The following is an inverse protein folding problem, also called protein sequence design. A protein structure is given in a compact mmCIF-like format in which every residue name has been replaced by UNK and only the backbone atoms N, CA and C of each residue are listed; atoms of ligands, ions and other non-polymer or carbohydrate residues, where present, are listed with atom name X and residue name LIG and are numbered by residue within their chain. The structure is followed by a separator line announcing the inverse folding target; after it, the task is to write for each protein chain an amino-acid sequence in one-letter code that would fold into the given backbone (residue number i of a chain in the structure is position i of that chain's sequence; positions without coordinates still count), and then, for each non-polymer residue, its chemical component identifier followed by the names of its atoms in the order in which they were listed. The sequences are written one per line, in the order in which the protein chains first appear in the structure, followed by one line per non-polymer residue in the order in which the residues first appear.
data_IF_025007691928
#
_entry.id   IF_025007691928
#
_cell.length_a   1.000
_cell.length_b   1.000
_cell.length_c   1.000
_cell.angle_alpha   90.00
_cell.angle_beta   90.00
_cell.angle_gamma   90.00
#
_symmetry.space_group_name_H-M   'P 1'
#
loop_
_entity.id
_entity.type
_entity.pdbx_description
1 polymer ?
2 polymer ?
3 non-polymer ?
4 water ?
#
# COMPACT_ATOMS: atom_id res chain seq x y z
N UNK A 57 16.09 -7.62 -15.24
CA UNK A 57 16.77 -7.19 -13.96
C UNK A 57 15.75 -6.53 -13.12
N UNK A 58 14.90 -5.68 -13.74
CA UNK A 58 13.88 -4.94 -13.04
C UNK A 58 12.47 -5.47 -13.16
N UNK A 59 12.27 -6.61 -13.80
CA UNK A 59 10.96 -7.19 -13.88
C UNK A 59 10.94 -8.61 -13.44
N UNK A 60 9.78 -9.08 -13.02
CA UNK A 60 9.64 -10.39 -12.57
C UNK A 60 9.72 -11.29 -13.79
N UNK A 61 10.50 -12.37 -13.66
CA UNK A 61 10.60 -13.38 -14.71
C UNK A 61 9.27 -14.04 -14.98
N UNK A 62 8.79 -13.91 -16.21
CA UNK A 62 7.50 -14.51 -16.60
C UNK A 62 7.71 -15.72 -17.51
N UNK A 63 8.95 -16.16 -17.66
CA UNK A 63 9.21 -17.30 -18.53
C UNK A 63 8.98 -18.63 -17.80
N UNK A 64 7.72 -19.00 -17.62
CA UNK A 64 7.33 -20.22 -16.93
C UNK A 64 6.23 -20.85 -17.73
N UNK A 65 6.08 -22.15 -17.61
CA UNK A 65 5.03 -22.84 -18.28
C UNK A 65 3.66 -22.24 -18.01
N UNK A 66 3.39 -21.77 -16.79
CA UNK A 66 2.06 -21.27 -16.43
C UNK A 66 2.20 -19.88 -15.82
N UNK A 67 1.24 -19.01 -16.07
CA UNK A 67 1.18 -17.74 -15.38
C UNK A 67 1.00 -18.06 -13.93
N UNK A 68 0.03 -18.93 -13.66
CA UNK A 68 -0.21 -19.40 -12.33
C UNK A 68 -1.69 -19.57 -12.04
N UNK A 69 -1.93 -20.01 -10.82
CA UNK A 69 -3.29 -20.22 -10.37
C UNK A 69 -3.92 -18.92 -9.83
N UNK A 70 -5.19 -18.73 -10.14
CA UNK A 70 -6.01 -17.70 -9.58
C UNK A 70 -7.22 -18.36 -8.87
N UNK A 71 -7.29 -18.16 -7.57
CA UNK A 71 -8.44 -18.59 -6.82
C UNK A 71 -9.38 -17.46 -6.61
N UNK A 72 -10.64 -17.65 -6.99
CA UNK A 72 -11.67 -16.65 -6.73
C UNK A 72 -12.63 -17.21 -5.69
N UNK A 73 -12.77 -16.49 -4.59
CA UNK A 73 -13.80 -16.78 -3.59
C UNK A 73 -14.97 -15.79 -3.71
N UNK A 74 -16.10 -16.32 -4.12
CA UNK A 74 -17.26 -15.55 -4.44
C UNK A 74 -18.36 -15.82 -3.40
N UNK A 75 -18.34 -15.04 -2.33
CA UNK A 75 -19.27 -15.24 -1.22
C UNK A 75 -20.53 -14.37 -1.39
N UNK A 76 -21.63 -15.04 -1.71
CA UNK A 76 -22.89 -14.36 -1.97
C UNK A 76 -23.90 -14.49 -0.85
N UNK A 77 -24.01 -15.66 -0.25
CA UNK A 77 -25.09 -15.96 0.68
C UNK A 77 -24.46 -16.28 2.00
N UNK A 78 -25.03 -15.71 3.06
CA UNK A 78 -24.44 -15.76 4.38
C UNK A 78 -25.43 -16.35 5.36
N UNK A 79 -24.93 -17.10 6.33
CA UNK A 79 -25.77 -17.63 7.40
C UNK A 79 -26.40 -16.50 8.18
N UNK A 80 -27.69 -16.62 8.44
CA UNK A 80 -28.44 -15.65 9.29
C UNK A 80 -27.72 -15.32 10.60
N UNK A 81 -27.07 -16.31 11.22
CA UNK A 81 -26.16 -16.14 12.38
C UNK A 81 -25.23 -14.91 12.26
N UNK A 82 -24.72 -14.65 11.06
CA UNK A 82 -23.79 -13.56 10.87
C UNK A 82 -24.47 -12.20 10.76
N UNK A 83 -25.79 -12.16 10.55
CA UNK A 83 -26.47 -10.89 10.27
C UNK A 83 -26.29 -10.24 8.92
N UNK A 84 -25.47 -10.82 8.03
CA UNK A 84 -25.19 -10.21 6.72
C UNK A 84 -26.16 -10.55 5.59
N UNK A 85 -26.47 -9.57 4.74
CA UNK A 85 -27.38 -9.78 3.62
C UNK A 85 -26.73 -10.38 2.38
N UNK A 86 -27.57 -10.82 1.45
CA UNK A 86 -27.12 -11.44 0.23
C UNK A 86 -26.34 -10.38 -0.50
N UNK A 87 -25.26 -10.73 -1.20
CA UNK A 87 -24.53 -9.79 -2.02
C UNK A 87 -24.93 -9.89 -3.50
N UNK A 88 -25.98 -9.17 -3.90
CA UNK A 88 -26.45 -9.25 -5.28
C UNK A 88 -25.47 -8.70 -6.24
N UNK A 89 -25.38 -9.27 -7.42
CA UNK A 89 -24.44 -8.79 -8.42
C UNK A 89 -23.08 -9.46 -8.35
N UNK A 90 -22.79 -10.14 -7.23
CA UNK A 90 -21.46 -10.71 -7.07
C UNK A 90 -21.20 -11.83 -8.11
N UNK A 91 -22.20 -12.62 -8.50
CA UNK A 91 -21.99 -13.62 -9.58
C UNK A 91 -21.58 -12.96 -10.90
N UNK A 92 -22.19 -11.83 -11.21
CA UNK A 92 -21.78 -11.06 -12.36
C UNK A 92 -20.36 -10.55 -12.22
N UNK A 93 -19.97 -10.11 -11.03
CA UNK A 93 -18.59 -9.73 -10.82
C UNK A 93 -17.65 -10.89 -10.96
N UNK A 94 -17.95 -11.99 -10.32
CA UNK A 94 -17.09 -13.12 -10.35
C UNK A 94 -16.94 -13.56 -11.81
N UNK A 95 -18.00 -13.55 -12.58
CA UNK A 95 -17.90 -13.99 -13.97
C UNK A 95 -16.99 -13.09 -14.77
N UNK A 96 -17.07 -11.78 -14.52
CA UNK A 96 -16.26 -10.85 -15.30
C UNK A 96 -14.79 -10.97 -14.92
N UNK A 97 -14.55 -11.19 -13.65
CA UNK A 97 -13.20 -11.35 -13.18
C UNK A 97 -12.66 -12.67 -13.69
N UNK A 98 -13.51 -13.69 -13.75
CA UNK A 98 -13.03 -15.00 -14.22
C UNK A 98 -12.52 -14.81 -15.64
N UNK A 99 -13.31 -14.15 -16.48
CA UNK A 99 -12.84 -13.90 -17.87
C UNK A 99 -11.58 -13.09 -17.99
N UNK A 100 -11.45 -11.98 -17.24
CA UNK A 100 -10.26 -11.17 -17.34
C UNK A 100 -9.10 -12.00 -16.93
N UNK A 101 -9.20 -12.69 -15.80
CA UNK A 101 -8.01 -13.36 -15.28
C UNK A 101 -7.67 -14.54 -16.15
N UNK A 102 -8.68 -15.15 -16.71
CA UNK A 102 -8.40 -16.31 -17.60
C UNK A 102 -7.69 -15.74 -18.80
N UNK A 103 -8.21 -14.62 -19.27
CA UNK A 103 -7.62 -13.97 -20.42
C UNK A 103 -6.15 -13.55 -20.19
N UNK A 104 -5.79 -13.12 -19.01
CA UNK A 104 -4.39 -12.85 -18.73
C UNK A 104 -3.58 -14.14 -18.77
N UNK A 105 -4.18 -15.31 -18.58
CA UNK A 105 -3.42 -16.55 -18.55
C UNK A 105 -3.45 -17.36 -17.25
N UNK A 106 -4.16 -16.86 -16.24
CA UNK A 106 -4.34 -17.58 -14.99
C UNK A 106 -5.23 -18.81 -15.14
N UNK A 107 -4.87 -19.85 -14.39
CA UNK A 107 -5.72 -21.00 -14.29
C UNK A 107 -6.70 -20.68 -13.20
N UNK A 108 -7.88 -20.22 -13.60
CA UNK A 108 -8.81 -19.69 -12.64
C UNK A 108 -9.76 -20.77 -12.13
N UNK A 109 -9.99 -20.79 -10.81
CA UNK A 109 -11.07 -21.60 -10.26
C UNK A 109 -11.89 -20.75 -9.33
N UNK A 110 -13.20 -20.92 -9.41
CA UNK A 110 -14.12 -20.09 -8.58
C UNK A 110 -14.85 -20.95 -7.55
N UNK A 111 -14.78 -20.55 -6.29
CA UNK A 111 -15.44 -21.21 -5.15
C UNK A 111 -16.45 -20.29 -4.53
N UNK A 112 -17.65 -20.79 -4.29
CA UNK A 112 -18.83 -20.00 -4.00
C UNK A 112 -19.31 -20.24 -2.59
N UNK A 113 -19.68 -19.18 -1.89
CA UNK A 113 -20.22 -19.30 -0.56
C UNK A 113 -19.35 -20.17 0.34
N UNK A 114 -18.08 -19.84 0.46
CA UNK A 114 -17.18 -20.57 1.34
C UNK A 114 -17.32 -20.18 2.83
N UNK A 115 -17.30 -21.19 3.70
CA UNK A 115 -17.19 -20.99 5.11
C UNK A 115 -15.80 -20.46 5.40
N UNK A 116 -15.58 -20.02 6.64
CA UNK A 116 -14.25 -19.61 7.07
C UNK A 116 -13.21 -20.74 6.97
N UNK A 117 -13.57 -21.96 7.39
CA UNK A 117 -12.66 -23.09 7.34
C UNK A 117 -12.33 -23.44 5.88
N UNK A 118 -13.34 -23.36 5.02
CA UNK A 118 -13.14 -23.61 3.59
C UNK A 118 -12.12 -22.63 2.97
N UNK A 119 -12.29 -21.34 3.24
CA UNK A 119 -11.37 -20.32 2.72
C UNK A 119 -9.95 -20.55 3.18
N UNK A 120 -9.77 -20.81 4.47
CA UNK A 120 -8.46 -21.15 5.01
C UNK A 120 -7.90 -22.40 4.37
N UNK A 121 -8.75 -23.42 4.22
CA UNK A 121 -8.26 -24.66 3.65
C UNK A 121 -7.83 -24.51 2.18
N UNK A 122 -8.63 -23.80 1.38
CA UNK A 122 -8.31 -23.54 0.01
C UNK A 122 -6.95 -22.93 -0.17
N UNK A 123 -6.69 -21.91 0.60
CA UNK A 123 -5.43 -21.18 0.46
C UNK A 123 -4.28 -22.00 1.04
N UNK A 124 -4.51 -22.68 2.15
CA UNK A 124 -3.47 -23.56 2.68
C UNK A 124 -3.05 -24.59 1.65
N UNK A 125 -4.05 -25.22 1.05
CA UNK A 125 -3.81 -26.27 0.07
C UNK A 125 -3.09 -25.71 -1.15
N UNK A 126 -3.58 -24.58 -1.65
CA UNK A 126 -2.93 -23.94 -2.78
C UNK A 126 -1.50 -23.64 -2.42
N UNK A 127 -1.26 -23.24 -1.17
CA UNK A 127 0.09 -22.90 -0.77
C UNK A 127 0.94 -24.12 -0.74
N UNK A 128 0.33 -25.29 -0.67
CA UNK A 128 1.09 -26.52 -0.58
C UNK A 128 1.33 -27.17 -1.91
N UNK A 129 0.76 -26.66 -2.97
CA UNK A 129 1.05 -27.21 -4.29
C UNK A 129 2.45 -26.83 -4.75
N UNK A 130 2.90 -27.43 -5.84
CA UNK A 130 4.21 -27.16 -6.42
C UNK A 130 3.99 -26.08 -7.45
N UNK A 131 4.49 -24.87 -7.20
CA UNK A 131 4.39 -23.75 -8.13
C UNK A 131 5.68 -23.56 -8.94
N UNK A 132 6.53 -24.57 -8.98
CA UNK A 132 7.79 -24.48 -9.72
C UNK A 132 7.61 -23.98 -11.12
N UNK A 133 6.57 -24.41 -11.82
CA UNK A 133 6.37 -23.95 -13.21
C UNK A 133 5.32 -22.86 -13.39
N UNK A 134 5.10 -22.13 -12.30
CA UNK A 134 4.23 -20.96 -12.33
C UNK A 134 5.00 -19.71 -12.06
N UNK A 135 4.64 -18.63 -12.76
CA UNK A 135 5.25 -17.32 -12.57
C UNK A 135 4.80 -16.60 -11.28
N UNK A 136 3.54 -16.79 -10.90
CA UNK A 136 2.94 -16.07 -9.83
C UNK A 136 1.67 -16.74 -9.32
N UNK A 137 1.07 -16.14 -8.30
CA UNK A 137 -0.19 -16.63 -7.73
C UNK A 137 -1.14 -15.47 -7.45
N UNK A 138 -2.42 -15.68 -7.68
CA UNK A 138 -3.38 -14.63 -7.40
C UNK A 138 -4.55 -15.22 -6.62
N UNK A 139 -5.10 -14.41 -5.73
CA UNK A 139 -6.36 -14.74 -5.08
C UNK A 139 -7.27 -13.50 -5.10
N UNK A 140 -8.52 -13.72 -5.39
CA UNK A 140 -9.50 -12.64 -5.42
C UNK A 140 -10.58 -12.99 -4.45
N UNK A 141 -10.87 -12.08 -3.54
CA UNK A 141 -11.90 -12.29 -2.53
C UNK A 141 -13.02 -11.33 -2.76
N UNK A 142 -14.21 -11.87 -2.91
CA UNK A 142 -15.43 -11.10 -3.01
C UNK A 142 -16.37 -11.43 -1.81
N UNK A 143 -16.61 -10.49 -0.89
CA UNK A 143 -17.42 -10.78 0.29
C UNK A 143 -17.70 -9.51 1.03
N UNK A 144 -18.42 -9.67 2.13
CA UNK A 144 -18.51 -8.66 3.18
C UNK A 144 -17.18 -8.69 3.94
N UNK A 145 -16.84 -7.56 4.56
CA UNK A 145 -15.62 -7.45 5.35
C UNK A 145 -15.78 -6.36 6.38
N UNK A 146 -14.83 -6.30 7.30
CA UNK A 146 -14.68 -5.19 8.26
C UNK A 146 -13.19 -5.03 8.32
N UNK A 147 -12.70 -4.13 9.11
CA UNK A 147 -11.30 -3.88 9.02
C UNK A 147 -10.49 -5.13 9.37
N UNK A 148 -9.56 -5.51 8.50
CA UNK A 148 -8.65 -6.66 8.70
C UNK A 148 -9.23 -8.05 8.63
N UNK A 149 -10.53 -8.14 8.42
CA UNK A 149 -11.17 -9.42 8.32
C UNK A 149 -12.11 -9.49 7.14
N UNK A 150 -12.39 -10.72 6.75
CA UNK A 150 -13.32 -10.98 5.68
C UNK A 150 -14.33 -12.05 6.12
N UNK A 151 -15.54 -11.96 5.57
CA UNK A 151 -16.58 -12.87 5.98
C UNK A 151 -16.52 -14.10 5.14
N UNK A 152 -16.62 -15.24 5.81
CA UNK A 152 -17.06 -16.47 5.21
C UNK A 152 -18.55 -16.48 5.38
N UNK A 153 -19.20 -17.58 4.99
CA UNK A 153 -20.65 -17.62 5.14
C UNK A 153 -21.04 -17.74 6.60
N UNK A 154 -20.13 -18.21 7.41
CA UNK A 154 -20.42 -18.52 8.81
C UNK A 154 -19.75 -17.58 9.82
N UNK A 155 -19.13 -16.49 9.38
CA UNK A 155 -18.40 -15.60 10.29
C UNK A 155 -17.23 -14.90 9.62
N UNK A 156 -16.25 -14.48 10.40
CA UNK A 156 -15.15 -13.67 9.88
C UNK A 156 -13.88 -14.42 10.09
N UNK A 157 -12.93 -14.21 9.20
CA UNK A 157 -11.59 -14.71 9.36
C UNK A 157 -10.63 -13.58 8.97
N UNK A 158 -9.49 -13.51 9.65
CA UNK A 158 -8.47 -12.51 9.38
C UNK A 158 -7.81 -12.62 8.02
N UNK A 159 -7.72 -11.50 7.32
CA UNK A 159 -7.12 -11.51 5.98
C UNK A 159 -5.68 -12.00 6.07
N UNK A 160 -4.97 -11.57 7.09
CA UNK A 160 -3.58 -11.96 7.27
C UNK A 160 -3.40 -13.48 7.45
N UNK A 161 -4.40 -14.15 8.01
CA UNK A 161 -4.28 -15.56 8.15
C UNK A 161 -4.33 -16.26 6.80
N UNK A 162 -5.15 -15.74 5.88
CA UNK A 162 -5.28 -16.33 4.54
C UNK A 162 -4.02 -16.14 3.73
N UNK A 163 -3.38 -14.98 3.89
CA UNK A 163 -2.19 -14.68 3.14
C UNK A 163 -0.95 -15.31 3.71
N UNK A 164 -0.94 -15.62 5.00
CA UNK A 164 0.31 -16.06 5.68
C UNK A 164 0.83 -17.41 5.17
N UNK A 165 -0.08 -18.20 4.64
CA UNK A 165 0.28 -19.48 4.02
C UNK A 165 1.32 -19.30 2.91
N UNK A 166 1.36 -18.11 2.29
CA UNK A 166 2.21 -17.96 1.10
C UNK A 166 3.53 -17.31 1.40
N UNK A 167 3.77 -17.09 2.67
CA UNK A 167 4.99 -16.44 3.04
C UNK A 167 6.19 -17.23 2.56
N UNK A 168 7.31 -16.53 2.44
CA UNK A 168 8.51 -17.11 1.85
C UNK A 168 8.90 -18.47 2.44
N UNK A 169 8.85 -18.53 3.77
CA UNK A 169 9.33 -19.70 4.52
C UNK A 169 8.33 -20.82 4.43
N UNK A 170 7.09 -20.51 4.08
CA UNK A 170 6.03 -21.51 4.04
C UNK A 170 5.55 -21.96 2.67
N UNK A 171 6.10 -21.41 1.59
CA UNK A 171 5.68 -21.76 0.26
C UNK A 171 6.83 -21.45 -0.60
N UNK A 172 7.79 -22.34 -0.59
CA UNK A 172 9.08 -22.08 -1.21
C UNK A 172 9.02 -22.01 -2.69
N UNK A 173 8.03 -22.63 -3.31
CA UNK A 173 8.03 -22.65 -4.76
C UNK A 173 7.44 -21.37 -5.34
N UNK A 174 6.93 -20.47 -4.48
CA UNK A 174 6.58 -19.09 -4.91
C UNK A 174 7.58 -18.06 -4.39
N UNK A 175 8.67 -18.50 -3.79
CA UNK A 175 9.71 -17.57 -3.35
C UNK A 175 10.15 -16.70 -4.53
N UNK A 176 10.23 -15.39 -4.30
CA UNK A 176 10.62 -14.40 -5.29
C UNK A 176 9.65 -14.24 -6.45
N UNK A 177 8.45 -14.72 -6.26
CA UNK A 177 7.43 -14.61 -7.25
C UNK A 177 6.25 -13.84 -6.63
N UNK A 178 5.54 -13.05 -7.43
CA UNK A 178 4.49 -12.23 -6.91
C UNK A 178 3.34 -13.06 -6.41
N UNK A 179 2.80 -12.64 -5.28
CA UNK A 179 1.62 -13.20 -4.67
C UNK A 179 0.63 -12.04 -4.57
N UNK A 180 -0.44 -12.10 -5.36
CA UNK A 180 -1.39 -11.01 -5.50
C UNK A 180 -2.75 -11.32 -4.85
N UNK A 181 -3.27 -10.38 -4.07
CA UNK A 181 -4.55 -10.53 -3.44
C UNK A 181 -5.39 -9.33 -3.80
N UNK A 182 -6.52 -9.58 -4.44
CA UNK A 182 -7.47 -8.56 -4.79
C UNK A 182 -8.65 -8.76 -3.88
N UNK A 183 -9.00 -7.73 -3.14
CA UNK A 183 -9.93 -7.85 -2.04
C UNK A 183 -11.04 -6.84 -2.14
N UNK A 184 -12.21 -7.35 -2.50
CA UNK A 184 -13.43 -6.57 -2.63
C UNK A 184 -14.28 -6.88 -1.43
N UNK A 185 -14.30 -5.93 -0.49
CA UNK A 185 -15.03 -6.02 0.78
C UNK A 185 -15.20 -4.64 1.45
N UNK A 186 -16.23 -4.47 2.26
CA UNK A 186 -16.19 -3.31 3.20
C UNK A 186 -14.92 -3.39 4.10
N UNK A 187 -14.46 -2.25 4.65
CA UNK A 187 -13.33 -2.30 5.59
C UNK A 187 -13.64 -1.41 6.79
N UNK A 188 -14.92 -1.36 7.11
CA UNK A 188 -15.41 -0.48 8.15
C UNK A 188 -16.55 0.28 7.50
N UNK A 189 -17.09 1.21 8.24
CA UNK A 189 -18.34 1.87 7.87
C UNK A 189 -18.25 3.40 7.63
N UNK A 190 -17.03 3.96 7.51
CA UNK A 190 -16.82 5.37 7.11
C UNK A 190 -17.24 5.58 5.65
N UNK A 191 -17.85 6.74 5.38
CA UNK A 191 -18.28 7.11 4.03
C UNK A 191 -17.45 8.29 3.59
N UNK A 192 -16.88 8.20 2.38
CA UNK A 192 -16.17 9.35 1.80
C UNK A 192 -17.16 10.33 1.15
N UNK A 193 -17.33 11.49 1.78
CA UNK A 193 -18.24 12.54 1.28
C UNK A 193 -17.74 13.23 -0.02
N UNK A 194 -16.45 13.07 -0.36
CA UNK A 194 -15.86 13.83 -1.49
C UNK A 194 -15.66 15.33 -1.26
N UNK A 195 -15.09 16.01 -2.24
CA UNK A 195 -14.92 17.47 -2.18
C UNK A 195 -14.75 18.05 -3.62
N UNK A 196 -15.08 19.35 -3.73
CA UNK A 196 -15.07 20.25 -4.94
C UNK A 196 -16.20 19.81 -5.84
N UNK B 14 19.30 -14.94 0.65
CA UNK B 14 18.24 -14.69 1.68
C UNK B 14 17.18 -13.61 1.37
N UNK B 15 15.90 -14.00 1.38
CA UNK B 15 14.76 -13.15 1.00
C UNK B 15 13.84 -12.97 2.20
N UNK B 16 13.30 -11.75 2.42
CA UNK B 16 12.33 -11.57 3.50
C UNK B 16 11.08 -12.38 3.25
N UNK B 17 10.55 -12.97 4.33
CA UNK B 17 9.36 -13.80 4.20
C UNK B 17 8.11 -13.02 3.75
N UNK B 18 8.08 -11.68 3.97
CA UNK B 18 6.90 -10.84 3.65
C UNK B 18 7.02 -10.18 2.31
N UNK B 19 8.16 -10.35 1.66
CA UNK B 19 8.36 -9.68 0.37
C UNK B 19 7.55 -10.31 -0.75
N UNK B 20 7.30 -9.53 -1.80
CA UNK B 20 6.65 -9.99 -3.01
C UNK B 20 5.17 -10.32 -2.89
N UNK B 21 4.52 -9.69 -1.92
CA UNK B 21 3.07 -9.62 -1.85
C UNK B 21 2.58 -8.27 -2.35
N UNK B 22 1.42 -8.31 -3.00
CA UNK B 22 0.66 -7.12 -3.32
C UNK B 22 -0.79 -7.34 -2.95
N UNK B 23 -1.35 -6.38 -2.24
CA UNK B 23 -2.80 -6.36 -1.92
C UNK B 23 -3.45 -5.18 -2.63
N UNK B 24 -4.46 -5.46 -3.39
CA UNK B 24 -5.24 -4.45 -4.04
C UNK B 24 -6.63 -4.47 -3.40
N UNK B 25 -6.90 -3.49 -2.53
CA UNK B 25 -8.14 -3.44 -1.82
C UNK B 25 -9.08 -2.53 -2.56
N UNK B 26 -10.37 -2.85 -2.51
CA UNK B 26 -11.36 -2.05 -3.21
C UNK B 26 -11.57 -0.66 -2.55
N UNK B 27 -11.15 -0.54 -1.30
CA UNK B 27 -11.32 0.69 -0.55
C UNK B 27 -10.23 0.81 0.54
N UNK B 28 -10.04 2.00 1.07
CA UNK B 28 -9.05 2.21 2.14
C UNK B 28 -9.58 1.72 3.47
N UNK B 29 -8.67 1.48 4.45
CA UNK B 29 -9.09 1.04 5.82
C UNK B 29 -10.11 1.98 6.46
N UNK B 30 -11.05 1.38 7.18
CA UNK B 30 -12.11 2.12 7.87
C UNK B 30 -13.29 2.49 6.99
N UNK B 31 -13.19 2.29 5.67
CA UNK B 31 -14.20 2.80 4.73
C UNK B 31 -15.11 1.71 4.13
N UNK B 32 -16.29 2.17 3.74
CA UNK B 32 -17.30 1.38 3.05
C UNK B 32 -16.80 1.09 1.61
N UNK B 33 -17.37 0.08 0.95
CA UNK B 33 -17.06 -0.24 -0.47
C UNK B 33 -18.37 -0.33 -1.23
N UNK B 34 -18.48 0.36 -2.38
CA UNK B 34 -19.78 0.52 -3.10
C UNK B 34 -20.00 -0.36 -4.34
N UNK B 35 -21.28 -0.61 -4.60
CA UNK B 35 -21.78 -1.34 -5.73
C UNK B 35 -22.91 -0.52 -6.36
N UNK B 36 -22.96 -0.34 -7.68
CA UNK B 36 -24.13 0.35 -8.25
C UNK B 36 -25.34 -0.62 -8.37
N UNK B 37 -26.53 -0.20 -7.86
CA UNK B 37 -27.79 -0.98 -8.08
C UNK B 37 -27.82 -1.69 -9.45
N UNK B 38 -27.91 -3.03 -9.41
CA UNK B 38 -28.00 -3.87 -10.62
C UNK B 38 -26.74 -4.32 -11.37
N UNK B 39 -25.58 -3.68 -11.16
CA UNK B 39 -24.37 -3.95 -11.99
C UNK B 39 -23.03 -4.13 -11.21
N UNK B 40 -23.14 -4.69 -10.00
CA UNK B 40 -21.93 -5.06 -9.29
C UNK B 40 -20.95 -3.98 -8.85
N UNK B 41 -19.91 -4.43 -8.16
CA UNK B 41 -19.04 -3.55 -7.40
C UNK B 41 -18.24 -2.56 -8.24
N UNK B 42 -18.08 -1.32 -7.77
CA UNK B 42 -17.39 -0.32 -8.57
C UNK B 42 -15.94 -0.71 -8.88
N UNK B 43 -15.25 -1.24 -7.87
CA UNK B 43 -13.85 -1.59 -8.04
C UNK B 43 -13.69 -2.70 -9.02
N UNK B 44 -14.61 -3.67 -8.99
CA UNK B 44 -14.56 -4.75 -9.95
C UNK B 44 -14.81 -4.30 -11.38
N UNK B 45 -15.83 -3.48 -11.59
CA UNK B 45 -16.10 -2.93 -12.90
C UNK B 45 -14.84 -2.31 -13.46
N UNK B 46 -14.21 -1.46 -12.67
CA UNK B 46 -13.06 -0.72 -13.15
C UNK B 46 -11.90 -1.63 -13.41
N UNK B 47 -11.60 -2.49 -12.45
CA UNK B 47 -10.49 -3.51 -12.64
C UNK B 47 -10.68 -4.32 -13.88
N UNK B 48 -11.88 -4.81 -14.12
CA UNK B 48 -12.12 -5.59 -15.35
C UNK B 48 -11.97 -4.73 -16.62
N UNK B 49 -12.44 -3.50 -16.51
CA UNK B 49 -12.44 -2.68 -17.68
C UNK B 49 -10.96 -2.33 -18.08
N UNK B 50 -10.14 -2.01 -17.10
CA UNK B 50 -8.73 -1.71 -17.37
C UNK B 50 -7.95 -2.94 -17.79
N UNK B 51 -8.18 -4.07 -17.12
CA UNK B 51 -7.45 -5.30 -17.50
C UNK B 51 -7.83 -5.71 -18.86
N UNK B 52 -9.05 -5.55 -19.24
CA UNK B 52 -9.40 -5.98 -20.57
C UNK B 52 -8.75 -5.08 -21.65
N UNK B 53 -8.61 -3.81 -21.36
CA UNK B 53 -7.96 -2.91 -22.28
C UNK B 53 -6.44 -3.03 -22.22
N UNK B 54 -5.87 -3.19 -21.03
CA UNK B 54 -4.42 -2.98 -20.83
C UNK B 54 -3.69 -4.02 -19.97
N UNK B 55 -4.36 -5.11 -19.63
CA UNK B 55 -3.77 -6.13 -18.76
C UNK B 55 -2.49 -6.74 -19.28
N UNK B 56 -2.32 -6.77 -20.59
CA UNK B 56 -1.13 -7.27 -21.19
C UNK B 56 -0.11 -6.21 -21.61
N UNK B 57 -0.36 -4.93 -21.45
CA UNK B 57 0.66 -3.95 -21.83
C UNK B 57 1.08 -2.97 -20.76
N UNK B 58 0.46 -2.96 -19.59
CA UNK B 58 0.88 -2.06 -18.53
C UNK B 58 1.38 -2.84 -17.32
N UNK B 59 2.22 -2.22 -16.50
CA UNK B 59 2.71 -2.81 -15.31
C UNK B 59 1.61 -2.80 -14.28
N UNK B 60 1.71 -3.66 -13.27
CA UNK B 60 0.60 -3.90 -12.39
C UNK B 60 0.21 -2.60 -11.67
N UNK B 61 1.19 -1.83 -11.26
CA UNK B 61 0.90 -0.56 -10.57
C UNK B 61 0.28 0.50 -11.49
N UNK B 62 0.66 0.53 -12.77
CA UNK B 62 0.00 1.40 -13.71
C UNK B 62 -1.47 1.01 -13.84
N UNK B 63 -1.72 -0.29 -13.91
CA UNK B 63 -3.08 -0.78 -14.01
C UNK B 63 -3.88 -0.38 -12.78
N UNK B 64 -3.33 -0.63 -11.59
CA UNK B 64 -4.08 -0.38 -10.41
C UNK B 64 -4.22 1.09 -10.12
N UNK B 65 -3.28 1.87 -10.61
CA UNK B 65 -3.38 3.29 -10.48
C UNK B 65 -4.50 3.81 -11.38
N UNK B 66 -4.61 3.26 -12.56
CA UNK B 66 -5.74 3.63 -13.43
C UNK B 66 -7.02 3.16 -12.81
N UNK B 67 -7.00 2.04 -12.14
CA UNK B 67 -8.22 1.63 -11.48
C UNK B 67 -8.59 2.64 -10.39
N UNK B 68 -7.59 3.13 -9.66
CA UNK B 68 -7.84 4.10 -8.61
C UNK B 68 -8.53 5.32 -9.15
N UNK B 69 -8.03 5.83 -10.27
CA UNK B 69 -8.59 7.00 -10.91
C UNK B 69 -10.02 6.79 -11.41
N UNK B 70 -10.26 5.62 -12.04
CA UNK B 70 -11.59 5.30 -12.55
C UNK B 70 -12.60 5.20 -11.40
N UNK B 71 -12.24 4.55 -10.30
CA UNK B 71 -13.13 4.50 -9.19
C UNK B 71 -13.37 5.91 -8.61
N UNK B 72 -12.28 6.66 -8.48
CA UNK B 72 -12.39 8.00 -7.88
C UNK B 72 -13.25 8.94 -8.68
N UNK B 73 -13.22 8.84 -10.00
CA UNK B 73 -13.89 9.82 -10.86
C UNK B 73 -15.19 9.29 -11.35
N UNK B 74 -15.14 8.15 -12.03
CA UNK B 74 -16.31 7.72 -12.78
C UNK B 74 -17.51 7.50 -11.82
N UNK B 75 -17.27 7.19 -10.55
CA UNK B 75 -18.38 6.78 -9.70
C UNK B 75 -18.73 7.73 -8.57
N UNK B 76 -20.03 7.76 -8.30
CA UNK B 76 -20.63 8.53 -7.20
C UNK B 76 -22.03 7.98 -6.85
N UNK B 77 -22.24 7.63 -5.58
CA UNK B 77 -23.49 6.99 -5.11
C UNK B 77 -24.76 7.90 -5.26
N UNK B 78 -25.94 7.28 -5.40
CA UNK B 78 -27.23 7.97 -5.40
C UNK B 78 -28.13 7.24 -4.38
N UNK B 79 -29.02 7.95 -3.67
CA UNK B 79 -29.77 7.34 -2.53
C UNK B 79 -30.75 8.34 -1.92
N UNK B 80 -31.92 7.87 -1.49
CA UNK B 80 -32.95 8.72 -0.84
C UNK B 80 -32.70 9.00 0.64
N UNK B 81 -31.72 8.31 1.23
CA UNK B 81 -31.21 8.67 2.55
C UNK B 81 -30.04 9.64 2.36
N UNK B 82 -30.16 10.90 2.88
CA UNK B 82 -29.05 11.84 2.74
C UNK B 82 -27.73 11.28 3.27
N UNK B 83 -27.80 10.53 4.38
CA UNK B 83 -26.61 9.88 4.98
C UNK B 83 -25.82 9.01 3.98
N UNK B 84 -26.46 8.45 2.94
CA UNK B 84 -25.76 7.60 1.95
C UNK B 84 -25.63 8.23 0.55
N UNK B 85 -26.15 9.46 0.41
CA UNK B 85 -26.22 10.12 -0.89
C UNK B 85 -24.89 10.75 -1.34
N UNK B 86 -24.56 10.58 -2.62
CA UNK B 86 -23.42 11.26 -3.28
C UNK B 86 -22.03 10.97 -2.68
N UNK B 87 -21.81 9.73 -2.23
CA UNK B 87 -20.52 9.35 -1.63
C UNK B 87 -19.52 8.85 -2.65
N UNK B 88 -18.27 8.73 -2.20
CA UNK B 88 -17.15 8.46 -3.09
C UNK B 88 -16.30 7.36 -2.48
N UNK B 89 -15.41 6.79 -3.26
CA UNK B 89 -14.58 5.74 -2.74
C UNK B 89 -13.22 5.82 -3.39
N UNK B 90 -12.19 5.41 -2.68
CA UNK B 90 -10.90 5.26 -3.32
C UNK B 90 -10.31 3.91 -2.89
N UNK B 91 -9.84 3.12 -3.84
CA UNK B 91 -9.13 1.90 -3.50
C UNK B 91 -7.73 2.18 -2.95
N UNK B 92 -7.02 1.12 -2.61
CA UNK B 92 -5.83 1.20 -1.81
C UNK B 92 -4.95 0.04 -2.22
N UNK B 93 -3.76 0.31 -2.77
CA UNK B 93 -2.85 -0.70 -3.16
C UNK B 93 -1.76 -0.78 -2.16
N UNK B 94 -1.45 -1.97 -1.63
CA UNK B 94 -0.31 -2.14 -0.71
C UNK B 94 0.71 -3.00 -1.46
N UNK B 95 1.89 -2.46 -1.75
CA UNK B 95 2.89 -3.23 -2.48
C UNK B 95 4.15 -3.49 -1.66
N UNK B 96 4.46 -4.78 -1.55
CA UNK B 96 5.75 -5.26 -1.08
C UNK B 96 6.54 -5.86 -2.26
N UNK B 97 6.15 -5.55 -3.49
CA UNK B 97 6.82 -6.13 -4.66
C UNK B 97 8.25 -5.60 -4.78
N UNK B 98 9.13 -6.42 -5.36
CA UNK B 98 10.53 -6.09 -5.54
C UNK B 98 10.90 -5.91 -6.98
N UNK B 99 9.95 -6.07 -7.87
CA UNK B 99 10.22 -5.89 -9.29
C UNK B 99 8.92 -5.39 -9.88
N UNK B 100 9.03 -4.96 -11.12
CA UNK B 100 7.89 -4.69 -11.96
C UNK B 100 7.19 -5.95 -12.53
N UNK B 101 5.87 -5.91 -12.62
CA UNK B 101 5.10 -7.06 -12.99
C UNK B 101 4.29 -6.75 -14.19
N UNK B 102 4.64 -7.40 -15.28
CA UNK B 102 3.87 -7.43 -16.46
C UNK B 102 3.32 -8.84 -16.67
N UNK B 103 2.11 -8.92 -17.16
CA UNK B 103 1.53 -10.22 -17.39
C UNK B 103 1.82 -10.66 -18.79
N UNK B 104 3.07 -10.91 -19.11
CA UNK B 104 3.34 -11.39 -20.45
C UNK B 104 4.79 -11.74 -20.56
N UNK B 105 5.15 -11.94 -21.85
CA UNK B 105 6.50 -12.29 -22.35
C UNK B 105 6.95 -13.70 -21.88
N UNK C 57 -2.13 13.11 -19.45
CA UNK C 57 -3.48 12.52 -19.27
C UNK C 57 -3.42 11.40 -18.21
N UNK C 58 -2.36 10.59 -18.24
CA UNK C 58 -2.13 9.55 -17.23
C UNK C 58 -1.05 9.89 -16.19
N UNK C 59 -0.56 11.13 -16.18
CA UNK C 59 0.41 11.56 -15.14
C UNK C 59 -0.06 12.77 -14.42
N UNK C 60 0.47 12.99 -13.25
CA UNK C 60 0.10 14.13 -12.51
C UNK C 60 0.74 15.34 -13.21
N UNK C 61 -0.05 16.39 -13.37
CA UNK C 61 0.45 17.64 -13.91
C UNK C 61 1.55 18.24 -13.05
N UNK C 62 2.73 18.42 -13.65
CA UNK C 62 3.89 18.98 -12.97
C UNK C 62 4.17 20.43 -13.43
N UNK C 63 3.29 20.99 -14.24
CA UNK C 63 3.55 22.34 -14.71
C UNK C 63 3.06 23.38 -13.71
N UNK C 64 3.80 23.52 -12.62
CA UNK C 64 3.44 24.45 -11.59
C UNK C 64 4.68 25.28 -11.37
N UNK C 65 4.52 26.46 -10.83
CA UNK C 65 5.66 27.30 -10.44
C UNK C 65 6.63 26.53 -9.56
N UNK C 66 6.18 25.63 -8.69
CA UNK C 66 7.16 24.88 -7.85
C UNK C 66 6.76 23.41 -7.65
N UNK C 67 7.76 22.56 -7.39
CA UNK C 67 7.51 21.15 -7.14
C UNK C 67 6.66 21.01 -5.87
N UNK C 68 7.10 21.68 -4.81
CA UNK C 68 6.35 21.77 -3.60
C UNK C 68 7.24 21.73 -2.39
N UNK C 69 6.59 21.74 -1.26
CA UNK C 69 7.26 21.71 0.01
C UNK C 69 7.57 20.24 0.42
N UNK C 70 8.75 20.03 1.01
CA UNK C 70 9.18 18.79 1.69
C UNK C 70 9.54 19.06 3.15
N UNK C 71 8.72 18.57 4.05
CA UNK C 71 9.00 18.71 5.45
C UNK C 71 9.70 17.43 5.94
N UNK C 72 10.80 17.60 6.64
CA UNK C 72 11.51 16.50 7.27
C UNK C 72 11.52 16.68 8.76
N UNK C 73 11.02 15.65 9.46
CA UNK C 73 11.05 15.60 10.89
C UNK C 73 12.10 14.60 11.33
N UNK C 74 13.16 15.14 11.93
CA UNK C 74 14.32 14.38 12.31
C UNK C 74 14.39 14.26 13.83
N UNK C 75 13.75 13.22 14.36
CA UNK C 75 13.71 13.00 15.79
C UNK C 75 14.85 12.08 16.24
N UNK C 76 15.82 12.66 16.93
CA UNK C 76 16.98 11.92 17.40
C UNK C 76 16.98 11.66 18.87
N UNK C 77 16.55 12.64 19.67
CA UNK C 77 16.68 12.53 21.12
C UNK C 77 15.29 12.55 21.72
N UNK C 78 15.10 11.69 22.73
CA UNK C 78 13.83 11.44 23.36
C UNK C 78 13.90 11.60 24.85
N UNK C 79 12.85 12.13 25.44
CA UNK C 79 12.73 12.20 26.89
C UNK C 79 12.82 10.81 27.41
N UNK C 80 13.61 10.67 28.43
CA UNK C 80 13.82 9.41 29.15
C UNK C 80 12.51 8.71 29.56
N UNK C 81 11.49 9.47 29.97
CA UNK C 81 10.22 8.88 30.39
C UNK C 81 9.53 8.12 29.26
N UNK C 82 9.89 8.36 28.01
CA UNK C 82 9.33 7.57 26.94
C UNK C 82 9.92 6.16 26.87
N UNK C 83 11.02 5.92 27.57
CA UNK C 83 11.69 4.65 27.42
C UNK C 83 12.51 4.49 26.12
N UNK C 84 12.54 5.47 25.20
CA UNK C 84 13.29 5.33 23.94
C UNK C 84 14.70 5.91 23.99
N UNK C 85 15.64 5.24 23.32
CA UNK C 85 17.00 5.72 23.20
C UNK C 85 17.29 6.63 22.03
N UNK C 86 18.48 7.22 22.04
CA UNK C 86 18.95 8.13 21.03
C UNK C 86 18.92 7.38 19.73
N UNK C 87 18.55 7.99 18.62
CA UNK C 87 18.61 7.33 17.30
C UNK C 87 19.88 7.69 16.55
N UNK C 88 20.94 6.97 16.78
CA UNK C 88 22.21 7.26 16.12
C UNK C 88 22.13 7.07 14.63
N UNK C 89 22.80 7.89 13.87
CA UNK C 89 22.71 7.79 12.43
C UNK C 89 21.62 8.63 11.80
N UNK C 90 20.66 9.10 12.57
CA UNK C 90 19.54 9.78 11.94
C UNK C 90 19.92 11.17 11.38
N UNK C 91 20.90 11.87 11.98
CA UNK C 91 21.40 13.09 11.37
C UNK C 91 21.98 12.84 10.00
N UNK C 92 22.71 11.75 9.83
CA UNK C 92 23.22 11.41 8.50
C UNK C 92 22.07 11.09 7.57
N UNK C 93 21.05 10.38 8.04
CA UNK C 93 19.94 10.16 7.15
C UNK C 93 19.23 11.46 6.74
N UNK C 94 18.97 12.33 7.70
CA UNK C 94 18.22 13.55 7.41
C UNK C 94 19.01 14.43 6.42
N UNK C 95 20.31 14.48 6.57
CA UNK C 95 21.11 15.23 5.67
C UNK C 95 21.01 14.67 4.29
N UNK C 96 21.10 13.34 4.16
CA UNK C 96 21.09 12.78 2.81
C UNK C 96 19.74 12.95 2.12
N UNK C 97 18.70 12.88 2.90
CA UNK C 97 17.37 13.04 2.38
C UNK C 97 17.09 14.46 2.00
N UNK C 98 17.59 15.39 2.81
CA UNK C 98 17.46 16.82 2.51
C UNK C 98 18.13 17.09 1.17
N UNK C 99 19.34 16.59 0.95
CA UNK C 99 19.95 16.79 -0.40
C UNK C 99 19.24 16.17 -1.57
N UNK C 100 18.76 14.92 -1.43
CA UNK C 100 18.01 14.26 -2.51
C UNK C 100 16.81 15.08 -2.84
N UNK C 101 16.05 15.45 -1.82
CA UNK C 101 14.79 16.12 -2.08
C UNK C 101 14.99 17.55 -2.58
N UNK C 102 16.05 18.21 -2.12
CA UNK C 102 16.35 19.54 -2.66
C UNK C 102 16.72 19.34 -4.13
N UNK C 103 17.54 18.36 -4.37
CA UNK C 103 17.94 18.10 -5.76
C UNK C 103 16.75 17.82 -6.65
N UNK C 104 15.71 17.16 -6.16
CA UNK C 104 14.51 16.95 -6.99
C UNK C 104 13.75 18.25 -7.25
N UNK C 105 13.89 19.29 -6.44
CA UNK C 105 13.18 20.52 -6.72
C UNK C 105 12.28 20.95 -5.58
N UNK C 106 12.25 20.17 -4.51
CA UNK C 106 11.42 20.51 -3.36
C UNK C 106 11.98 21.70 -2.55
N UNK C 107 11.10 22.48 -1.91
CA UNK C 107 11.54 23.44 -0.89
C UNK C 107 11.61 22.65 0.41
N UNK C 108 12.81 22.27 0.83
CA UNK C 108 12.96 21.43 2.00
C UNK C 108 13.15 22.18 3.30
N UNK C 109 12.44 21.78 4.32
CA UNK C 109 12.62 22.29 5.66
C UNK C 109 12.85 21.13 6.64
N UNK C 110 13.86 21.23 7.52
CA UNK C 110 14.16 20.14 8.45
C UNK C 110 13.93 20.63 9.89
N UNK C 111 13.05 19.93 10.60
CA UNK C 111 12.79 20.15 11.99
C UNK C 111 13.46 18.98 12.74
N UNK C 112 13.78 19.21 13.99
CA UNK C 112 14.63 18.34 14.73
C UNK C 112 14.14 18.21 16.18
N UNK C 113 14.10 16.98 16.67
CA UNK C 113 13.66 16.70 18.01
C UNK C 113 12.35 17.32 18.33
N UNK C 114 11.30 17.00 17.53
CA UNK C 114 9.97 17.57 17.78
C UNK C 114 9.13 16.84 18.82
N UNK C 115 8.43 17.60 19.65
CA UNK C 115 7.44 17.07 20.54
C UNK C 115 6.24 16.68 19.72
N UNK C 116 5.32 15.97 20.33
CA UNK C 116 4.12 15.52 19.64
C UNK C 116 3.25 16.68 19.25
N UNK C 117 3.14 17.68 20.13
CA UNK C 117 2.33 18.86 19.80
C UNK C 117 2.94 19.63 18.63
N UNK C 118 4.27 19.67 18.60
CA UNK C 118 4.98 20.31 17.51
C UNK C 118 4.73 19.64 16.15
N UNK C 119 4.88 18.33 16.10
CA UNK C 119 4.64 17.59 14.88
C UNK C 119 3.22 17.79 14.36
N UNK C 120 2.24 17.71 15.23
CA UNK C 120 0.85 18.00 14.84
C UNK C 120 0.69 19.43 14.36
N UNK C 121 1.26 20.39 15.10
CA UNK C 121 1.06 21.77 14.76
C UNK C 121 1.70 22.17 13.45
N UNK C 122 2.93 21.75 13.23
CA UNK C 122 3.57 22.13 11.99
C UNK C 122 2.93 21.49 10.80
N UNK C 123 2.38 20.28 10.93
CA UNK C 123 1.67 19.66 9.77
C UNK C 123 0.33 20.32 9.55
N UNK C 124 -0.35 20.64 10.63
CA UNK C 124 -1.61 21.35 10.51
C UNK C 124 -1.39 22.67 9.77
N UNK C 125 -0.37 23.39 10.21
CA UNK C 125 -0.04 24.68 9.57
C UNK C 125 0.38 24.56 8.15
N UNK C 126 1.25 23.59 7.89
CA UNK C 126 1.59 23.28 6.49
C UNK C 126 0.34 23.02 5.66
N UNK C 127 -0.63 22.33 6.26
CA UNK C 127 -1.82 21.98 5.52
C UNK C 127 -2.65 23.21 5.24
N UNK C 128 -2.42 24.29 5.98
CA UNK C 128 -3.23 25.48 5.82
C UNK C 128 -2.55 26.53 4.95
N UNK C 129 -1.36 26.28 4.47
CA UNK C 129 -0.76 27.17 3.51
C UNK C 129 -1.40 27.04 2.15
N UNK C 130 -1.05 27.97 1.24
CA UNK C 130 -1.61 27.98 -0.08
C UNK C 130 -0.69 27.18 -0.99
N UNK C 131 -1.11 26.00 -1.45
CA UNK C 131 -0.27 25.17 -2.32
C UNK C 131 -0.69 25.30 -3.79
N UNK C 132 -1.48 26.31 -4.10
CA UNK C 132 -1.98 26.48 -5.46
C UNK C 132 -0.87 26.39 -6.51
N UNK C 133 0.31 26.95 -6.24
CA UNK C 133 1.38 26.93 -7.23
C UNK C 133 2.43 25.87 -6.99
N UNK C 134 2.05 24.86 -6.23
CA UNK C 134 2.87 23.67 -6.01
C UNK C 134 2.21 22.44 -6.69
N UNK C 135 3.04 21.57 -7.26
CA UNK C 135 2.65 20.29 -7.85
C UNK C 135 2.29 19.21 -6.87
N UNK C 136 2.97 19.18 -5.73
CA UNK C 136 2.79 18.11 -4.74
C UNK C 136 3.33 18.51 -3.37
N UNK C 137 3.16 17.61 -2.42
CA UNK C 137 3.66 17.79 -1.08
C UNK C 137 4.34 16.53 -0.58
N UNK C 138 5.44 16.66 0.12
CA UNK C 138 6.10 15.52 0.69
C UNK C 138 6.39 15.75 2.17
N UNK C 139 6.25 14.68 2.97
CA UNK C 139 6.66 14.72 4.38
C UNK C 139 7.44 13.47 4.69
N UNK C 140 8.55 13.64 5.38
CA UNK C 140 9.43 12.52 5.70
C UNK C 140 9.55 12.48 7.18
N UNK C 141 9.17 11.37 7.79
CA UNK C 141 9.26 11.23 9.26
C UNK C 141 10.33 10.26 9.64
N UNK C 142 11.24 10.68 10.52
CA UNK C 142 12.30 9.86 11.01
C UNK C 142 12.21 9.81 12.52
N UNK C 143 11.88 8.65 13.07
CA UNK C 143 11.70 8.57 14.50
C UNK C 143 11.52 7.14 14.91
N UNK C 144 11.32 6.94 16.21
CA UNK C 144 10.84 5.67 16.72
C UNK C 144 9.37 5.59 16.38
N UNK C 145 8.88 4.36 16.32
CA UNK C 145 7.48 4.11 16.10
C UNK C 145 7.03 2.77 16.67
N UNK C 146 5.72 2.57 16.71
CA UNK C 146 5.11 1.30 17.03
C UNK C 146 3.92 1.30 16.10
N UNK C 147 3.12 0.26 16.09
CA UNK C 147 2.16 0.13 15.04
C UNK C 147 1.19 1.27 15.06
N UNK C 148 0.99 1.88 13.92
CA UNK C 148 0.11 3.04 13.74
C UNK C 148 0.51 4.35 14.43
N UNK C 149 1.63 4.38 15.16
CA UNK C 149 2.01 5.59 15.85
C UNK C 149 3.47 5.91 15.65
N UNK C 150 3.79 7.17 15.88
CA UNK C 150 5.16 7.66 15.78
C UNK C 150 5.51 8.48 17.01
N UNK C 151 6.76 8.40 17.42
CA UNK C 151 7.18 9.11 18.58
C UNK C 151 7.55 10.52 18.25
N UNK C 152 7.09 11.41 19.12
CA UNK C 152 7.72 12.69 19.33
C UNK C 152 8.69 12.50 20.44
N UNK C 153 9.31 13.59 20.89
CA UNK C 153 10.32 13.42 21.96
C UNK C 153 9.67 13.08 23.26
N UNK C 154 8.41 13.48 23.39
CA UNK C 154 7.70 13.38 24.69
C UNK C 154 6.59 12.31 24.68
N UNK C 155 6.52 11.48 23.66
CA UNK C 155 5.46 10.44 23.56
C UNK C 155 5.11 10.05 22.12
N UNK C 156 3.89 9.65 21.93
CA UNK C 156 3.48 9.00 20.73
C UNK C 156 2.23 9.66 20.21
N UNK C 157 2.15 9.80 18.88
CA UNK C 157 1.02 10.35 18.24
C UNK C 157 0.68 9.47 17.02
N UNK C 158 -0.60 9.30 16.72
CA UNK C 158 -1.07 8.48 15.63
C UNK C 158 -0.66 9.01 14.26
N UNK C 159 -0.09 8.15 13.44
CA UNK C 159 0.35 8.59 12.11
C UNK C 159 -0.81 9.15 11.32
N UNK C 160 -1.95 8.50 11.41
CA UNK C 160 -3.12 8.94 10.66
C UNK C 160 -3.60 10.30 11.05
N UNK C 161 -3.40 10.70 12.30
CA UNK C 161 -3.82 12.02 12.70
C UNK C 161 -2.89 13.08 12.08
N UNK C 162 -1.60 12.77 11.89
CA UNK C 162 -0.71 13.72 11.20
C UNK C 162 -1.06 13.88 9.73
N UNK C 163 -1.41 12.79 9.07
CA UNK C 163 -1.66 12.85 7.64
C UNK C 163 -3.02 13.38 7.33
N UNK C 164 -3.98 13.25 8.24
CA UNK C 164 -5.35 13.60 7.97
C UNK C 164 -5.53 15.12 7.60
N UNK C 165 -4.63 15.95 8.12
CA UNK C 165 -4.65 17.40 7.87
C UNK C 165 -4.63 17.66 6.37
N UNK C 166 -4.07 16.73 5.57
CA UNK C 166 -3.92 16.91 4.14
C UNK C 166 -5.02 16.29 3.32
N UNK C 167 -6.03 15.80 3.97
CA UNK C 167 -7.16 15.25 3.22
C UNK C 167 -7.81 16.27 2.30
N UNK C 168 -8.52 15.78 1.29
CA UNK C 168 -9.15 16.61 0.28
C UNK C 168 -9.97 17.74 0.85
N UNK C 169 -10.83 17.41 1.81
CA UNK C 169 -11.77 18.36 2.39
C UNK C 169 -11.08 19.37 3.32
N UNK C 170 -9.88 19.08 3.74
CA UNK C 170 -9.17 19.92 4.68
C UNK C 170 -7.98 20.67 4.16
N UNK C 171 -7.62 20.48 2.90
CA UNK C 171 -6.46 21.10 2.32
C UNK C 171 -6.74 21.18 0.87
N UNK C 172 -7.57 22.14 0.52
CA UNK C 172 -8.12 22.20 -0.81
C UNK C 172 -7.11 22.53 -1.84
N UNK C 173 -6.00 23.15 -1.47
CA UNK C 173 -5.09 23.56 -2.50
C UNK C 173 -4.15 22.47 -2.86
N UNK C 174 -4.27 21.32 -2.19
CA UNK C 174 -3.58 20.08 -2.64
C UNK C 174 -4.52 19.05 -3.28
N UNK C 175 -5.78 19.42 -3.49
CA UNK C 175 -6.68 18.55 -4.19
C UNK C 175 -6.11 18.15 -5.50
N UNK C 176 -6.18 16.85 -5.79
CA UNK C 176 -5.76 16.24 -7.04
C UNK C 176 -4.30 16.28 -7.23
N UNK C 177 -3.61 16.49 -6.14
CA UNK C 177 -2.18 16.52 -6.17
C UNK C 177 -1.62 15.47 -5.18
N UNK C 178 -0.49 14.86 -5.52
CA UNK C 178 0.07 13.80 -4.68
C UNK C 178 0.56 14.36 -3.35
N UNK C 179 0.23 13.64 -2.28
CA UNK C 179 0.63 13.89 -0.95
C UNK C 179 1.45 12.69 -0.54
N UNK C 180 2.75 12.85 -0.42
CA UNK C 180 3.65 11.79 -0.19
C UNK C 180 4.14 11.78 1.24
N UNK C 181 4.09 10.62 1.88
CA UNK C 181 4.64 10.46 3.24
C UNK C 181 5.63 9.33 3.26
N UNK C 182 6.88 9.64 3.62
CA UNK C 182 7.92 8.64 3.75
C UNK C 182 8.18 8.47 5.22
N UNK C 183 8.00 7.25 5.70
CA UNK C 183 7.93 7.00 7.12
C UNK C 183 8.91 5.97 7.56
N UNK C 184 9.90 6.43 8.30
CA UNK C 184 10.99 5.61 8.77
C UNK C 184 10.82 5.53 10.26
N UNK C 185 10.33 4.38 10.71
CA UNK C 185 10.07 4.07 12.12
C UNK C 185 9.92 2.56 12.39
N UNK C 186 10.22 2.10 13.58
CA UNK C 186 9.75 0.76 13.88
C UNK C 186 8.18 0.70 13.72
N UNK C 187 7.59 -0.47 13.48
CA UNK C 187 6.12 -0.59 13.42
C UNK C 187 5.67 -1.82 14.18
N UNK C 188 6.42 -2.09 15.24
CA UNK C 188 6.18 -3.25 16.07
C UNK C 188 7.47 -3.95 16.30
N UNK C 189 7.34 -5.12 16.92
CA UNK C 189 8.44 -5.92 17.47
C UNK C 189 9.00 -7.05 16.58
N UNK C 190 8.23 -7.51 15.59
CA UNK C 190 8.55 -8.73 14.83
C UNK C 190 9.85 -8.59 14.02
N UNK C 191 10.61 -9.69 13.92
CA UNK C 191 11.82 -9.76 13.09
C UNK C 191 11.59 -10.74 11.97
N UNK C 192 11.92 -10.31 10.76
CA UNK C 192 11.92 -11.22 9.61
C UNK C 192 13.22 -12.04 9.64
N UNK C 193 13.09 -13.34 9.90
CA UNK C 193 14.24 -14.25 9.91
C UNK C 193 14.85 -14.53 8.50
N UNK C 194 14.13 -14.21 7.41
CA UNK C 194 14.54 -14.55 6.02
C UNK C 194 14.38 -16.02 5.63
N UNK C 195 14.63 -16.34 4.35
CA UNK C 195 14.58 -17.73 3.82
C UNK C 195 15.41 -17.86 2.50
N UNK C 196 15.85 -19.12 2.25
CA UNK C 196 16.66 -19.63 1.09
C UNK C 196 18.08 -19.15 1.24
N UNK D 13 -18.52 16.62 -9.95
CA UNK D 13 -17.12 16.22 -10.31
C UNK D 13 -16.27 16.19 -9.04
N UNK D 14 -16.73 15.38 -8.08
CA UNK D 14 -16.15 15.26 -6.75
C UNK D 14 -14.96 14.33 -6.72
N UNK D 15 -14.06 14.59 -5.76
CA UNK D 15 -12.85 13.79 -5.53
C UNK D 15 -12.96 13.18 -4.13
N UNK D 16 -12.54 11.90 -3.96
CA UNK D 16 -12.54 11.30 -2.62
C UNK D 16 -11.53 11.99 -1.73
N UNK D 17 -11.91 12.23 -0.47
CA UNK D 17 -11.03 12.94 0.45
C UNK D 17 -9.74 12.18 0.76
N UNK D 18 -9.72 10.86 0.53
CA UNK D 18 -8.51 10.03 0.82
C UNK D 18 -7.67 9.80 -0.37
N UNK D 19 -8.11 10.29 -1.51
CA UNK D 19 -7.33 10.08 -2.72
C UNK D 19 -6.04 10.87 -2.81
N UNK D 20 -5.12 10.34 -3.59
CA UNK D 20 -3.87 11.01 -3.93
C UNK D 20 -2.90 11.09 -2.78
N UNK D 21 -3.02 10.18 -1.82
CA UNK D 21 -1.97 9.90 -0.83
C UNK D 21 -1.15 8.69 -1.24
N UNK D 22 0.13 8.74 -0.89
CA UNK D 22 1.02 7.62 -0.94
C UNK D 22 1.83 7.59 0.34
N UNK D 23 1.86 6.40 0.97
CA UNK D 23 2.70 6.19 2.16
C UNK D 23 3.77 5.21 1.81
N UNK D 24 5.02 5.62 2.00
CA UNK D 24 6.15 4.74 1.79
C UNK D 24 6.76 4.44 3.15
N UNK D 25 6.49 3.26 3.68
CA UNK D 25 6.96 2.92 5.01
C UNK D 25 8.24 2.11 4.91
N UNK D 26 9.13 2.26 5.89
CA UNK D 26 10.43 1.57 5.86
C UNK D 26 10.28 0.08 6.07
N UNK D 27 9.17 -0.32 6.68
CA UNK D 27 8.94 -1.72 7.03
C UNK D 27 7.44 -2.00 7.08
N UNK D 28 7.05 -3.26 6.95
CA UNK D 28 5.64 -3.64 6.99
C UNK D 28 5.09 -3.54 8.42
N UNK D 29 3.74 -3.52 8.59
CA UNK D 29 3.09 -3.50 9.93
C UNK D 29 3.55 -4.64 10.83
N UNK D 30 3.71 -4.31 12.11
CA UNK D 30 4.13 -5.29 13.10
C UNK D 30 5.63 -5.50 13.17
N UNK D 31 6.39 -5.01 12.19
CA UNK D 31 7.80 -5.39 12.09
C UNK D 31 8.80 -4.28 12.51
N UNK D 32 10.00 -4.75 12.86
CA UNK D 32 11.11 -3.95 13.23
C UNK D 32 11.67 -3.27 11.98
N UNK D 33 12.44 -2.21 12.16
CA UNK D 33 13.11 -1.49 11.07
C UNK D 33 14.57 -1.35 11.45
N UNK D 34 15.48 -1.69 10.55
CA UNK D 34 16.92 -1.73 10.87
C UNK D 34 17.78 -0.56 10.37
N UNK D 35 18.87 -0.36 11.10
CA UNK D 35 19.90 0.61 10.81
C UNK D 35 21.26 -0.11 10.88
N UNK D 36 22.17 0.08 9.93
CA UNK D 36 23.53 -0.52 10.11
C UNK D 36 24.39 0.32 11.10
N UNK D 37 25.00 -0.34 12.11
CA UNK D 37 26.01 0.34 12.96
C UNK D 37 26.93 1.40 12.27
N UNK D 38 27.09 2.54 12.95
CA UNK D 38 27.59 3.80 12.37
C UNK D 38 26.72 4.69 11.49
N UNK D 39 26.26 4.08 10.41
CA UNK D 39 25.55 4.76 9.35
C UNK D 39 24.06 4.68 9.78
N UNK D 40 23.17 4.95 8.81
CA UNK D 40 21.79 5.19 9.14
C UNK D 40 20.91 4.09 8.65
N UNK D 41 19.64 4.40 8.59
CA UNK D 41 18.59 3.43 8.35
C UNK D 41 18.70 2.80 6.96
N UNK D 42 18.45 1.49 6.87
CA UNK D 42 18.59 0.80 5.59
C UNK D 42 17.66 1.39 4.53
N UNK D 43 16.44 1.66 4.90
CA UNK D 43 15.46 2.14 3.94
C UNK D 43 15.86 3.50 3.42
N UNK D 44 16.37 4.35 4.31
CA UNK D 44 16.86 5.65 3.88
C UNK D 44 18.05 5.55 2.92
N UNK D 45 19.04 4.74 3.25
CA UNK D 45 20.20 4.54 2.37
C UNK D 45 19.72 4.21 0.99
N UNK D 46 18.84 3.24 0.90
CA UNK D 46 18.37 2.77 -0.38
C UNK D 46 17.60 3.85 -1.10
N UNK D 47 16.64 4.46 -0.42
CA UNK D 47 15.86 5.52 -1.03
C UNK D 47 16.75 6.60 -1.60
N UNK D 48 17.74 7.04 -0.84
CA UNK D 48 18.58 8.11 -1.31
C UNK D 48 19.40 7.64 -2.53
N UNK D 49 19.82 6.41 -2.49
CA UNK D 49 20.69 5.94 -3.52
C UNK D 49 19.89 5.83 -4.85
N UNK D 50 18.67 5.29 -4.80
CA UNK D 50 17.87 5.20 -6.01
C UNK D 50 17.43 6.61 -6.49
N UNK D 51 17.06 7.51 -5.55
CA UNK D 51 16.67 8.88 -5.99
C UNK D 51 17.82 9.60 -6.58
N UNK D 52 19.02 9.40 -6.09
CA UNK D 52 20.15 10.09 -6.68
C UNK D 52 20.38 9.60 -8.12
N UNK D 53 20.22 8.32 -8.35
CA UNK D 53 20.43 7.75 -9.67
C UNK D 53 19.23 7.98 -10.59
N UNK D 54 18.01 7.94 -10.10
CA UNK D 54 16.85 7.84 -10.95
C UNK D 54 15.67 8.72 -10.58
N UNK D 55 15.83 9.60 -9.61
CA UNK D 55 14.68 10.35 -9.11
C UNK D 55 14.02 11.24 -10.16
N UNK D 56 14.77 11.62 -11.16
CA UNK D 56 14.21 12.43 -12.18
C UNK D 56 13.83 11.66 -13.44
N UNK D 57 14.02 10.34 -13.49
CA UNK D 57 13.61 9.61 -14.68
C UNK D 57 12.71 8.39 -14.50
N UNK D 58 12.39 8.00 -13.27
CA UNK D 58 11.49 6.89 -13.03
C UNK D 58 10.25 7.35 -12.32
N UNK D 59 9.16 6.60 -12.49
CA UNK D 59 7.89 6.91 -11.81
C UNK D 59 8.01 6.52 -10.36
N UNK D 60 7.22 7.13 -9.49
CA UNK D 60 7.46 7.02 -8.08
C UNK D 60 7.39 5.51 -7.63
N UNK D 61 6.49 4.74 -8.23
CA UNK D 61 6.36 3.33 -7.88
C UNK D 61 7.53 2.49 -8.37
N UNK D 62 8.09 2.86 -9.51
CA UNK D 62 9.32 2.20 -9.97
C UNK D 62 10.44 2.45 -9.02
N UNK D 63 10.56 3.70 -8.60
CA UNK D 63 11.56 4.07 -7.62
C UNK D 63 11.36 3.25 -6.33
N UNK D 64 10.14 3.21 -5.81
CA UNK D 64 9.96 2.59 -4.53
C UNK D 64 10.03 1.07 -4.62
N UNK D 65 9.73 0.53 -5.79
CA UNK D 65 9.83 -0.87 -5.99
C UNK D 65 11.29 -1.27 -6.02
N UNK D 66 12.11 -0.43 -6.64
CA UNK D 66 13.55 -0.67 -6.57
C UNK D 66 14.06 -0.53 -5.17
N UNK D 67 13.50 0.37 -4.42
CA UNK D 67 13.91 0.51 -3.03
C UNK D 67 13.53 -0.76 -2.26
N UNK D 68 12.33 -1.29 -2.52
CA UNK D 68 11.95 -2.53 -1.90
C UNK D 68 12.98 -3.64 -2.15
N UNK D 69 13.43 -3.75 -3.40
CA UNK D 69 14.38 -4.83 -3.77
C UNK D 69 15.74 -4.64 -3.08
N UNK D 70 16.18 -3.39 -3.01
CA UNK D 70 17.50 -3.05 -2.46
C UNK D 70 17.50 -3.34 -0.99
N UNK D 71 16.45 -2.95 -0.28
CA UNK D 71 16.41 -3.28 1.13
C UNK D 71 16.34 -4.79 1.34
N UNK D 72 15.53 -5.46 0.52
CA UNK D 72 15.35 -6.90 0.63
C UNK D 72 16.64 -7.70 0.36
N UNK D 73 17.45 -7.23 -0.57
CA UNK D 73 18.61 -7.98 -0.98
C UNK D 73 19.84 -7.49 -0.32
N UNK D 74 20.16 -6.23 -0.55
CA UNK D 74 21.48 -5.71 -0.17
C UNK D 74 21.70 -5.86 1.37
N UNK D 75 20.64 -5.88 2.18
CA UNK D 75 20.86 -5.84 3.61
C UNK D 75 20.49 -7.10 4.37
N UNK D 76 21.29 -7.34 5.42
CA UNK D 76 21.09 -8.42 6.39
C UNK D 76 21.84 -8.12 7.70
N UNK D 77 21.10 -8.10 8.83
CA UNK D 77 21.64 -7.73 10.15
C UNK D 77 22.77 -8.66 10.66
N UNK D 78 23.67 -8.11 11.47
CA UNK D 78 24.73 -8.90 12.15
C UNK D 78 24.63 -8.55 13.64
N UNK D 79 24.91 -9.48 14.55
CA UNK D 79 24.68 -9.23 15.98
C UNK D 79 25.16 -10.41 16.83
N UNK D 80 25.75 -10.12 18.00
CA UNK D 80 26.25 -11.14 18.95
C UNK D 80 25.11 -11.77 19.75
N UNK D 81 23.90 -11.18 19.70
CA UNK D 81 22.66 -11.80 20.24
C UNK D 81 22.01 -12.64 19.13
N UNK D 82 21.92 -13.99 19.32
CA UNK D 82 21.25 -14.82 18.29
C UNK D 82 19.84 -14.34 17.93
N UNK D 83 19.07 -13.89 18.94
CA UNK D 83 17.72 -13.35 18.71
C UNK D 83 17.67 -12.20 17.65
N UNK D 84 18.75 -11.44 17.47
CA UNK D 84 18.74 -10.31 16.51
C UNK D 84 19.65 -10.57 15.29
N UNK D 85 20.27 -11.74 15.25
CA UNK D 85 21.26 -12.06 14.20
C UNK D 85 20.62 -12.45 12.85
N UNK D 86 21.19 -11.91 11.77
CA UNK D 86 20.85 -12.31 10.39
C UNK D 86 19.39 -12.08 9.97
N UNK D 87 18.80 -11.00 10.44
CA UNK D 87 17.42 -10.64 10.07
C UNK D 87 17.32 -9.76 8.80
N UNK D 88 16.09 -9.63 8.32
CA UNK D 88 15.81 -9.03 7.03
C UNK D 88 14.61 -8.08 7.18
N UNK D 89 14.38 -7.28 6.18
CA UNK D 89 13.30 -6.30 6.30
C UNK D 89 12.75 -6.06 4.96
N UNK D 90 11.48 -5.71 4.91
CA UNK D 90 10.88 -5.30 3.63
C UNK D 90 10.00 -4.10 3.84
N UNK D 91 10.20 -3.06 3.03
CA UNK D 91 9.34 -1.91 3.11
C UNK D 91 7.97 -2.19 2.46
N UNK D 92 7.12 -1.19 2.48
CA UNK D 92 5.70 -1.37 2.27
C UNK D 92 5.22 -0.02 1.71
N UNK D 93 4.70 -0.02 0.51
CA UNK D 93 4.18 1.15 -0.12
C UNK D 93 2.67 1.04 -0.18
N UNK D 94 1.95 2.07 0.29
CA UNK D 94 0.51 2.09 0.23
C UNK D 94 0.17 3.23 -0.72
N UNK D 95 -0.47 2.90 -1.82
CA UNK D 95 -0.80 3.92 -2.80
C UNK D 95 -2.29 4.14 -2.98
N UNK D 96 -2.69 5.39 -2.81
CA UNK D 96 -4.01 5.86 -3.21
C UNK D 96 -3.85 6.89 -4.35
N UNK D 97 -2.73 6.88 -5.04
CA UNK D 97 -2.55 7.78 -6.14
C UNK D 97 -3.46 7.40 -7.31
N UNK D 98 -3.84 8.41 -8.09
CA UNK D 98 -4.77 8.28 -9.26
C UNK D 98 -4.06 8.51 -10.56
N UNK D 99 -2.77 8.83 -10.51
CA UNK D 99 -1.98 9.04 -11.72
C UNK D 99 -0.56 8.62 -11.42
N UNK D 100 0.22 8.52 -12.47
CA UNK D 100 1.66 8.38 -12.38
C UNK D 100 2.39 9.65 -11.96
N UNK D 101 3.44 9.50 -11.18
CA UNK D 101 4.13 10.66 -10.67
C UNK D 101 5.58 10.58 -11.09
N UNK D 102 5.96 11.49 -11.97
CA UNK D 102 7.33 11.76 -12.25
C UNK D 102 7.69 13.13 -11.68
N UNK D 103 8.89 13.24 -11.13
CA UNK D 103 9.34 14.49 -10.56
C UNK D 103 9.99 15.44 -11.58
N UNK D 104 9.39 15.48 -12.71
CA UNK D 104 10.06 16.33 -13.69
C UNK D 104 9.22 16.51 -14.91
N UNK D 105 10.03 17.05 -16.00
CA UNK D 105 9.78 17.16 -17.48
C UNK D 105 8.38 17.62 -17.84
#
# INVERSE_FOLDING_TARGET
MADDQGCIEEQGVEDSANEDSVDAKPDRSSFVPSLFSKKKKNVTMRSIKTTRDRVPTYQYNMNFEKLGKCIIINNKNFDKVTGMGVRNGTDKDAEALFKCFRSLGFDVIVYNDCSCAKMQDLLKKASEEDHTNAACFACILLSHGEENVIYGKDGVTPIKDLTAHFRGDRCKTLLEKPKLFFIQACRGTELDDGIQAD
SGPINDTDANPRYKIPVEADFLFAYSTVPGYYSWRSPGRGEWFVQALCSILEEHGKDLEIMQILTRVNDRVARHFESQSDDPHFHEKKQIPCVVSMLTKELYFSQLEHHHHHH
MADDQGCIEEQGVEDSANEDSVDAKPDRSSFVPSLFSKKKKNVTMRSIKTTRDRVPTYQYNMNFEKLGKCIIINNKNFDKVTGMGVRNGTDKDAEALFKCFRSLGFDVIVYNDCSCAKMQDLLKKASEEDHTNAACFACILLSHGEENVIYGKDGVTPIKDLTAHFRGDRCKTLLEKPKLFFIQACRGTELDDGIQAD
SGPINDTDANPRYKIPVEADFLFAYSTVPGYYSWRSPGRGEWFVQALCSILEEHGKDLEIMQILTRVNDRVARHFESQSDDPHFHEKKQIPCVVSMLTKELYFSQLEHHHHHH
#
